data_IF_957658743951
#
_entry.id   IF_957658743951
#
_cell.length_a   1.000
_cell.length_b   1.000
_cell.length_c   1.000
_cell.angle_alpha   90.00
_cell.angle_beta   90.00
_cell.angle_gamma   90.00
#
_symmetry.space_group_name_H-M   'P 1'
#
loop_
_entity.id
_entity.type
_entity.pdbx_description
1 polymer ?
#
# COMPACT_ATOMS: atom_id res chain seq x y z
N UNK A 1 -4.91 -63.22 -1.31
CA UNK A 1 -5.13 -61.46 0.04
C UNK A 1 -5.71 -60.29 -1.04
N UNK A 2 -6.53 -60.76 -2.27
CA UNK A 2 -7.05 -60.19 -2.93
C UNK A 2 -8.98 -60.02 -2.28
N UNK A 3 -9.35 -61.09 -1.54
CA UNK A 3 -10.63 -60.92 -0.74
C UNK A 3 -10.91 -60.18 0.23
N UNK A 4 -10.38 -59.40 1.21
CA UNK A 4 -10.60 -58.57 1.99
C UNK A 4 -10.81 -57.10 2.04
N UNK A 5 -10.70 -56.58 0.62
CA UNK A 5 -10.70 -55.34 0.17
C UNK A 5 -11.80 -55.11 -0.48
N UNK A 6 -12.78 -56.17 -0.71
CA UNK A 6 -14.39 -56.56 -1.48
C UNK A 6 -15.17 -56.45 -0.82
N UNK A 7 -14.88 -56.43 1.22
CA UNK A 7 -16.01 -56.68 2.20
C UNK A 7 -16.25 -55.07 2.89
N UNK A 8 -14.98 -54.28 2.42
CA UNK A 8 -15.53 -52.91 3.54
C UNK A 8 -16.44 -52.59 2.31
N UNK A 9 -17.10 -52.76 1.12
CA UNK A 9 -17.67 -52.28 0.21
C UNK A 9 -19.41 -52.63 0.30
N UNK A 10 -19.68 -53.67 1.37
CA UNK A 10 -20.73 -53.99 1.63
C UNK A 10 -21.45 -53.47 2.63
N UNK A 11 -21.48 -52.47 2.72
CA UNK A 11 -22.87 -51.84 2.94
C UNK A 11 -24.01 -52.28 3.12
N UNK A 12 -24.50 -53.33 4.54
CA UNK A 12 -25.44 -53.30 4.47
C UNK A 12 -26.66 -52.67 4.14
N UNK A 13 -26.99 -52.09 2.92
CA UNK A 13 -27.74 -50.74 3.16
C UNK A 13 -29.32 -50.59 3.14
N UNK A 14 -29.73 -50.95 4.53
CA UNK A 14 -31.19 -50.46 4.91
C UNK A 14 -31.74 -49.04 4.05
N UNK A 15 -32.73 -48.87 3.37
CA UNK A 15 -33.40 -47.76 2.48
C UNK A 15 -33.18 -46.47 3.25
N UNK A 16 -33.34 -46.79 4.66
CA UNK A 16 -33.32 -45.51 5.57
C UNK A 16 -31.73 -45.36 5.94
N UNK A 17 -30.98 -46.40 5.82
CA UNK A 17 -29.26 -45.68 6.55
C UNK A 17 -28.37 -45.22 5.54
N UNK A 18 -28.94 -45.49 3.92
CA UNK A 18 -28.55 -44.45 3.13
C UNK A 18 -29.34 -43.09 2.55
N UNK A 19 -30.15 -42.83 3.11
CA UNK A 19 -31.16 -41.46 3.08
C UNK A 19 -30.43 -40.59 4.20
N UNK A 20 -30.42 -41.54 5.35
CA UNK A 20 -29.61 -40.47 6.75
C UNK A 20 -28.19 -40.05 6.43
N UNK A 21 -27.52 -41.26 5.45
CA UNK A 21 -25.77 -40.41 5.18
C UNK A 21 -26.08 -39.69 3.95
N UNK A 22 -27.14 -40.25 2.97
CA UNK A 22 -27.06 -39.04 1.90
C UNK A 22 -27.31 -37.68 2.33
N UNK A 23 -28.44 -37.63 3.52
CA UNK A 23 -29.04 -37.06 3.94
C UNK A 23 -27.85 -35.84 4.99
N UNK A 24 -27.21 -36.49 5.56
CA UNK A 24 -25.61 -36.02 6.68
C UNK A 24 -24.47 -35.58 4.95
N UNK A 25 -24.48 -36.29 4.13
CA UNK A 25 -23.12 -35.68 3.28
C UNK A 25 -24.02 -34.21 2.82
N UNK A 26 -25.42 -34.06 2.08
CA UNK A 26 -25.76 -32.68 1.77
C UNK A 26 -25.77 -31.70 2.52
N UNK A 27 -25.84 -31.92 4.27
CA UNK A 27 -25.61 -31.53 4.85
C UNK A 27 -24.43 -30.32 5.06
N UNK A 28 -23.35 -31.40 5.17
CA UNK A 28 -21.98 -31.29 5.06
C UNK A 28 -21.73 -30.22 4.08
N UNK A 29 -22.00 -30.44 3.01
CA UNK A 29 -21.66 -29.46 1.98
C UNK A 29 -22.44 -28.14 2.21
N UNK A 30 -22.86 -28.15 2.66
CA UNK A 30 -24.29 -27.26 2.88
C UNK A 30 -23.50 -26.10 3.41
N UNK A 31 -22.60 -26.45 4.63
CA UNK A 31 -22.06 -25.65 5.80
C UNK A 31 -20.53 -25.57 5.15
N UNK A 32 -20.29 -26.28 3.94
CA UNK A 32 -18.88 -25.83 3.50
C UNK A 32 -19.18 -24.72 2.82
N UNK A 33 -20.24 -23.89 2.25
CA UNK A 33 -20.59 -23.23 1.33
C UNK A 33 -20.43 -21.79 2.01
N UNK A 34 -20.46 -21.78 3.78
CA UNK A 34 -20.80 -20.83 4.59
C UNK A 34 -19.41 -20.69 5.18
N UNK A 35 -18.21 -21.27 4.90
CA UNK A 35 -17.05 -20.78 5.15
C UNK A 35 -16.58 -19.74 4.59
N UNK A 36 -17.28 -19.17 3.52
CA UNK A 36 -16.37 -17.75 3.02
C UNK A 36 -16.88 -16.44 3.44
N UNK A 37 -17.06 -16.51 4.56
CA UNK A 37 -17.61 -15.10 4.95
C UNK A 37 -16.31 -14.50 4.74
N UNK A 38 -16.13 -13.17 3.81
CA UNK A 38 -14.99 -12.47 3.58
C UNK A 38 -15.83 -11.25 4.60
N UNK A 39 -14.58 -11.13 5.50
CA UNK A 39 -14.70 -10.06 6.33
C UNK A 39 -14.74 -8.67 5.43
N UNK A 40 -15.72 -8.36 5.16
CA UNK A 40 -16.16 -6.82 3.89
C UNK A 40 -15.59 -5.33 5.12
N UNK A 41 -14.54 -5.87 5.42
CA UNK A 41 -13.99 -4.20 5.52
C UNK A 41 -14.74 -3.43 4.58
N UNK A 42 -15.98 -2.86 5.13
CA UNK A 42 -16.64 -2.07 4.29
C UNK A 42 -16.50 -0.64 4.63
N UNK A 43 -15.58 -0.15 4.84
CA UNK A 43 -15.17 0.95 4.97
C UNK A 43 -13.68 1.21 5.81
N UNK A 44 -12.69 1.06 4.52
CA UNK A 44 -11.00 1.68 5.46
C UNK A 44 -10.60 2.92 5.46
N UNK A 45 -11.53 3.74 5.23
CA UNK A 45 -11.66 4.92 5.16
C UNK A 45 -10.87 5.89 6.08
N UNK A 46 -11.78 5.19 7.54
CA UNK A 46 -11.49 5.77 9.19
C UNK A 46 -10.01 5.49 9.53
N UNK A 47 -9.47 4.53 8.67
CA UNK A 47 -7.77 4.31 8.89
C UNK A 47 -7.03 5.17 7.82
N UNK A 48 -7.19 5.29 6.43
CA UNK A 48 -6.67 6.10 5.51
C UNK A 48 -6.78 7.30 5.57
N UNK A 49 -7.58 7.80 6.07
CA UNK A 49 -8.15 9.64 5.81
C UNK A 49 -6.87 10.06 7.02
N UNK A 50 -7.00 9.52 8.24
CA UNK A 50 -5.49 9.77 8.82
C UNK A 50 -4.44 10.15 8.34
N UNK A 51 -4.07 8.92 7.60
CA UNK A 51 -2.48 8.35 7.37
C UNK A 51 -2.68 9.13 6.01
N UNK A 52 -3.51 9.76 5.21
CA UNK A 52 -3.19 10.56 4.10
C UNK A 52 -2.95 11.91 4.70
N UNK A 53 -3.82 12.53 6.09
CA UNK A 53 -3.40 13.89 6.14
C UNK A 53 -2.14 13.75 7.13
N UNK A 54 -1.39 12.54 7.33
CA UNK A 54 -0.45 12.68 8.22
C UNK A 54 0.68 12.81 6.83
N UNK A 55 0.79 12.06 5.98
CA UNK A 55 1.45 11.91 4.76
C UNK A 55 1.18 13.31 4.12
N UNK A 56 0.43 13.92 4.14
CA UNK A 56 0.33 15.97 3.22
C UNK A 56 1.13 16.24 4.10
N UNK A 57 1.06 16.12 5.59
CA UNK A 57 1.84 16.97 6.25
C UNK A 57 3.30 16.84 6.32
N UNK A 58 3.62 15.69 5.88
CA UNK A 58 5.24 15.49 5.88
C UNK A 58 5.91 15.90 4.87
N UNK A 59 4.77 15.77 3.59
CA UNK A 59 5.26 16.09 2.79
C UNK A 59 5.59 17.98 2.33
N UNK A 60 4.69 18.54 2.90
CA UNK A 60 4.57 19.84 3.36
C UNK A 60 5.79 19.99 4.50
N UNK A 61 5.97 19.59 5.06
CA UNK A 61 7.63 19.51 5.90
C UNK A 61 8.44 19.62 4.89
N UNK A 62 8.56 18.62 4.38
CA UNK A 62 9.48 18.58 3.44
C UNK A 62 10.10 19.56 2.75
N UNK A 63 8.67 20.26 1.43
CA UNK A 63 8.60 21.16 0.98
C UNK A 63 9.25 22.42 1.32
N UNK A 64 9.55 22.53 2.67
CA UNK A 64 8.87 23.93 3.80
C UNK A 64 10.52 24.03 3.45
N UNK A 65 11.35 22.80 4.18
CA UNK A 65 12.56 23.14 4.06
C UNK A 65 13.55 22.98 2.67
N UNK A 66 12.88 22.76 1.54
CA UNK A 66 13.39 22.96 0.22
C UNK A 66 13.25 24.35 -0.09
N UNK A 67 12.26 24.88 0.39
CA UNK A 67 11.93 26.10 0.11
C UNK A 67 12.80 27.37 1.25
N UNK A 68 13.24 26.94 2.33
CA UNK A 68 14.28 27.59 3.00
C UNK A 68 15.81 27.49 2.36
N UNK A 69 16.20 25.92 1.67
CA UNK A 69 17.60 25.35 0.81
C UNK A 69 17.64 26.72 -0.11
N UNK A 70 16.32 26.60 -1.18
CA UNK A 70 16.30 27.91 -2.35
C UNK A 70 16.79 29.12 -1.70
N UNK A 71 15.94 29.17 -0.96
CA UNK A 71 16.19 31.38 0.08
C UNK A 71 17.58 31.09 -0.13
N UNK A 72 18.29 30.34 0.71
CA UNK A 72 19.75 30.52 1.06
C UNK A 72 20.51 30.62 -0.40
N UNK A 73 20.26 29.59 -1.18
CA UNK A 73 21.05 29.20 -2.56
C UNK A 73 20.65 31.12 -2.96
N UNK A 74 19.21 31.70 -3.31
CA UNK A 74 19.29 33.20 -3.85
C UNK A 74 19.81 33.89 -2.95
N UNK A 75 20.00 33.55 -1.88
CA UNK A 75 21.04 34.98 -1.11
C UNK A 75 22.52 34.94 -1.25
N UNK A 76 22.75 33.30 -1.30
CA UNK A 76 24.40 33.65 -2.19
C UNK A 76 24.33 34.00 -3.66
N UNK A 77 23.27 33.60 -4.27
CA UNK A 77 23.52 34.65 -5.77
C UNK A 77 23.39 36.29 -5.96
N UNK A 78 22.35 36.54 -4.62
CA UNK A 78 22.32 37.87 -4.62
C UNK A 78 23.89 38.96 -4.29
N UNK A 79 24.62 37.83 -3.65
CA UNK A 79 25.85 38.61 -3.33
C UNK A 79 26.79 38.52 -4.59
N UNK A 80 26.44 37.58 -4.92
CA UNK A 80 27.64 36.91 -6.12
C UNK A 80 27.53 38.19 -6.85
N UNK A 81 26.32 38.85 -7.08
CA UNK A 81 25.96 40.07 -8.17
C UNK A 81 27.17 40.93 -7.88
N UNK A 82 27.83 41.16 -6.73
CA UNK A 82 28.70 42.16 -6.61
C UNK A 82 30.25 41.86 -6.62
N UNK A 83 30.71 41.02 -6.65
CA UNK A 83 31.76 40.48 -7.48
C UNK A 83 31.58 40.19 -9.18
N UNK A 84 32.49 40.57 -9.92
CA UNK A 84 33.26 39.97 -10.88
C UNK A 84 33.31 38.01 -11.51
N UNK A 85 33.02 37.66 -10.51
CA UNK A 85 33.38 36.43 -10.54
C UNK A 85 31.99 35.43 -11.20
N UNK A 86 31.70 35.35 -12.59
CA UNK A 86 30.77 34.57 -12.74
C UNK A 86 30.78 33.37 -12.70
N UNK A 87 31.69 32.52 -12.30
CA UNK A 87 31.60 31.32 -11.44
C UNK A 87 30.73 31.02 -10.35
N UNK A 88 31.06 32.21 -9.35
CA UNK A 88 30.66 31.77 -8.05
C UNK A 88 28.79 32.01 -8.56
N UNK A 89 28.96 33.13 -9.20
CA UNK A 89 27.03 33.05 -9.33
C UNK A 89 26.61 31.75 -10.47
N UNK A 90 27.24 30.67 -11.08
CA UNK A 90 26.87 29.81 -11.35
C UNK A 90 26.89 28.55 -10.77
N UNK A 91 27.83 28.52 -9.75
CA UNK A 91 27.47 27.77 -8.31
C UNK A 91 26.55 27.74 -7.64
N UNK A 92 25.77 29.45 -7.11
CA UNK A 92 24.82 29.77 -6.43
C UNK A 92 23.31 29.63 -7.21
N UNK A 93 23.48 29.37 -8.71
CA UNK A 93 22.37 28.86 -8.91
C UNK A 93 22.30 27.87 -9.14
N UNK A 94 23.38 26.73 -9.26
CA UNK A 94 23.41 25.04 -8.99
C UNK A 94 22.70 24.72 -7.46
N UNK A 95 22.49 25.28 -6.70
CA UNK A 95 22.31 25.46 -5.24
C UNK A 95 20.61 26.07 -5.28
N UNK A 96 20.27 27.30 -6.29
CA UNK A 96 18.63 27.38 -6.13
C UNK A 96 18.13 26.58 -6.41
N UNK A 97 18.57 25.55 -7.85
CA UNK A 97 18.21 24.54 -9.00
C UNK A 97 17.97 23.47 -7.78
N UNK A 98 19.18 22.75 -6.70
CA UNK A 98 18.80 21.59 -6.19
C UNK A 98 17.96 22.37 -5.17
N UNK A 99 17.90 23.02 -4.99
CA UNK A 99 16.52 23.81 -3.53
C UNK A 99 15.15 23.68 -4.23
N UNK A 100 14.83 23.58 -5.62
CA UNK A 100 13.93 24.13 -6.05
C UNK A 100 13.24 22.03 -6.81
N UNK A 101 14.68 21.65 -6.72
CA UNK A 101 13.92 20.02 -7.06
C UNK A 101 13.83 19.36 -5.59
N UNK A 102 14.27 19.75 -4.63
CA UNK A 102 14.61 19.34 -3.28
C UNK A 102 12.58 19.58 -2.24
N UNK A 103 12.06 21.01 -3.22
CA UNK A 103 10.67 21.52 -3.22
C UNK A 103 9.79 20.32 -3.65
N UNK A 104 10.18 20.36 -4.69
CA UNK A 104 9.35 18.98 -5.69
C UNK A 104 9.53 17.54 -5.07
N UNK A 105 10.42 17.64 -4.54
CA UNK A 105 10.60 16.20 -3.85
C UNK A 105 9.38 15.03 -3.33
N UNK A 106 8.77 15.68 -2.58
CA UNK A 106 7.43 15.07 -2.27
C UNK A 106 6.42 15.05 -3.14
N UNK A 107 6.41 15.96 -3.81
CA UNK A 107 5.26 15.78 -4.93
C UNK A 107 5.49 14.81 -5.79
N UNK A 108 6.98 14.53 -6.33
CA UNK A 108 7.27 13.80 -7.31
C UNK A 108 6.78 12.29 -6.44
N UNK A 109 7.31 11.92 -5.28
CA UNK A 109 7.00 10.80 -4.86
C UNK A 109 5.35 10.36 -4.28
N UNK A 110 4.90 11.23 -4.44
CA UNK A 110 3.12 10.97 -4.26
C UNK A 110 2.68 10.71 -5.64
N UNK A 111 2.95 10.89 -6.82
CA UNK A 111 2.37 10.80 -7.84
C UNK A 111 3.40 9.19 -8.46
N UNK A 112 4.27 9.00 -7.71
CA UNK A 112 5.06 7.57 -8.42
C UNK A 112 4.80 6.25 -7.27
N UNK A 113 4.10 6.61 -5.81
CA UNK A 113 3.70 5.46 -5.10
C UNK A 113 1.92 5.39 -5.07
#
# INVERSE_FOLDING_TARGET
MKNKCMKVLKVKMNKGAFLKLAYCFLMAVFIMQFSGVSVFAADYSQVTAPIDNLKGLVSAIVSSVGYIYTLWGIGEWAISFQGSEGVMQAQSFKRIVGGIVAVMAPQILAVLI
#
